data_IF_697158859883
#
_entry.id   IF_697158859883
#
_cell.length_a   1.000
_cell.length_b   1.000
_cell.length_c   1.000
_cell.angle_alpha   90.00
_cell.angle_beta   90.00
_cell.angle_gamma   90.00
#
_symmetry.space_group_name_H-M   'P 1'
#
loop_
_entity.id
_entity.type
_entity.pdbx_description
1 polymer ?
#
# COMPACT_ATOMS: atom_id res chain seq x y z
N UNK A 1 -50.16 -37.81 18.31
CA UNK A 1 -49.30 -36.87 17.86
C UNK A 1 -47.77 -37.51 16.94
N UNK A 2 -47.66 -38.20 15.62
CA UNK A 2 -47.00 -38.95 15.31
C UNK A 2 -45.69 -38.95 15.77
N UNK A 3 -44.32 -39.80 15.92
CA UNK A 3 -44.45 -41.22 15.56
C UNK A 3 -42.85 -41.41 14.49
N UNK A 4 -41.78 -41.18 14.74
CA UNK A 4 -40.49 -41.64 13.66
C UNK A 4 -40.14 -41.41 12.91
N UNK A 5 -38.70 -41.39 11.93
CA UNK A 5 -37.38 -41.92 12.58
C UNK A 5 -36.39 -41.91 11.54
N UNK A 6 -35.29 -42.03 12.01
CA UNK A 6 -34.03 -42.01 11.45
C UNK A 6 -33.97 -42.69 9.49
N UNK A 7 -33.66 -41.93 8.94
CA UNK A 7 -32.52 -43.22 7.59
C UNK A 7 -31.86 -42.90 6.64
N UNK A 8 -31.18 -43.53 5.89
CA UNK A 8 -30.03 -42.25 5.48
C UNK A 8 -30.26 -42.89 3.89
N UNK A 9 -29.43 -42.03 2.94
CA UNK A 9 -28.92 -42.21 1.60
C UNK A 9 -29.53 -42.09 0.39
N UNK A 10 -29.03 -41.39 -0.70
CA UNK A 10 -27.50 -41.81 -1.49
C UNK A 10 -26.36 -40.74 -1.60
N UNK A 11 -25.09 -41.70 -1.36
CA UNK A 11 -24.26 -41.48 -2.56
C UNK A 11 -24.36 -42.05 -3.79
N UNK A 12 -24.40 -41.17 -4.45
CA UNK A 12 -23.38 -41.22 -6.70
C UNK A 12 -24.15 -39.91 -7.45
N UNK A 13 -23.21 -39.08 -7.18
CA UNK A 13 -22.33 -38.37 -8.12
C UNK A 13 -21.30 -37.82 -7.91
N UNK A 14 -20.47 -38.37 -8.95
CA UNK A 14 -19.14 -37.92 -9.67
C UNK A 14 -18.49 -38.30 -10.79
N UNK A 15 -17.96 -37.61 -11.28
CA UNK A 15 -17.13 -36.05 -11.13
C UNK A 15 -17.31 -35.49 -12.74
N UNK A 16 -17.14 -33.93 -12.53
CA UNK A 16 -16.87 -33.17 -13.76
C UNK A 16 -17.41 -31.61 -13.54
N UNK A 17 -17.32 -30.52 -12.77
CA UNK A 17 -16.08 -30.44 -12.84
C UNK A 17 -15.32 -29.76 -11.93
N UNK A 18 -14.30 -30.01 -11.25
CA UNK A 18 -13.33 -29.32 -10.19
C UNK A 18 -12.97 -27.90 -10.56
N UNK A 19 -12.76 -27.20 -10.03
CA UNK A 19 -11.87 -25.96 -9.91
C UNK A 19 -12.64 -24.42 -10.11
N UNK A 20 -13.76 -23.87 -10.31
CA UNK A 20 -13.79 -22.66 -9.28
C UNK A 20 -14.27 -22.35 -8.52
N UNK A 21 -13.66 -22.47 -7.24
CA UNK A 21 -14.03 -22.27 -5.59
C UNK A 21 -13.65 -20.61 -5.66
N UNK A 22 -14.25 -19.21 -5.76
CA UNK A 22 -13.06 -18.33 -5.49
C UNK A 22 -12.48 -18.63 -3.95
N UNK A 23 -11.43 -18.58 -4.41
CA UNK A 23 -10.57 -18.59 -2.24
C UNK A 23 -10.96 -16.88 -2.35
N UNK A 24 -11.90 -17.08 -1.69
CA UNK A 24 -11.85 -16.12 -0.38
C UNK A 24 -10.90 -16.16 0.54
N UNK A 25 -9.66 -15.91 0.83
CA UNK A 25 -8.54 -16.04 1.39
C UNK A 25 -9.54 -15.36 2.79
N UNK A 26 -9.58 -16.49 3.36
CA UNK A 26 -10.09 -15.72 4.99
C UNK A 26 -9.45 -14.89 5.40
N UNK A 27 -9.72 -13.97 6.04
CA UNK A 27 -8.96 -12.75 6.55
C UNK A 27 -8.36 -13.25 7.76
N UNK A 28 -7.22 -14.20 7.48
CA UNK A 28 -5.87 -14.67 8.39
C UNK A 28 -4.93 -13.56 8.38
N UNK A 29 -4.81 -13.07 9.10
CA UNK A 29 -3.46 -11.93 9.31
C UNK A 29 -2.77 -11.79 7.73
N UNK A 30 -3.22 -10.54 7.19
CA UNK A 30 -2.04 -10.50 6.00
C UNK A 30 -0.92 -10.70 6.49
N UNK A 31 -0.27 -11.76 6.38
CA UNK A 31 1.57 -12.10 6.51
C UNK A 31 2.02 -11.44 6.07
N UNK A 32 3.00 -10.59 6.89
CA UNK A 32 4.04 -9.54 6.45
C UNK A 32 5.14 -9.90 5.48
N UNK A 33 4.79 -9.39 4.34
CA UNK A 33 5.72 -10.00 3.13
C UNK A 33 6.69 -9.14 2.44
N UNK A 34 8.27 -9.23 3.72
CA UNK A 34 9.43 -8.28 3.46
C UNK A 34 9.84 -9.29 1.99
N UNK A 35 9.36 -10.35 1.09
CA UNK A 35 10.36 -10.86 0.68
C UNK A 35 11.57 -11.12 0.99
N UNK A 36 12.19 -12.00 0.03
CA UNK A 36 14.15 -12.73 0.23
C UNK A 36 14.66 -11.72 -0.54
N UNK A 37 15.63 -11.64 0.16
CA UNK A 37 16.62 -10.58 -0.57
C UNK A 37 16.84 -10.79 -2.44
N UNK A 38 16.87 -10.13 -3.71
CA UNK A 38 16.74 -10.58 -4.64
C UNK A 38 18.84 -11.31 -4.90
N UNK A 39 18.52 -11.91 -5.57
CA UNK A 39 19.97 -12.67 -6.20
C UNK A 39 20.70 -12.13 -6.50
N UNK A 40 20.25 -11.20 -7.21
CA UNK A 40 21.52 -10.30 -8.04
C UNK A 40 20.91 -8.75 -7.86
N UNK A 41 21.77 -8.03 -8.49
CA UNK A 41 21.63 -6.55 -8.14
C UNK A 41 20.47 -6.65 -9.86
N UNK A 42 19.57 -5.86 -9.95
CA UNK A 42 18.70 -5.40 -11.26
C UNK A 42 19.07 -3.60 -11.64
N UNK A 43 19.56 -4.00 -13.08
CA UNK A 43 19.74 -2.56 -13.27
C UNK A 43 18.08 -1.95 -14.10
N UNK A 44 17.65 -0.62 -14.11
CA UNK A 44 17.12 -0.11 -14.13
C UNK A 44 16.22 0.10 -15.92
N UNK A 45 15.09 0.17 -16.02
CA UNK A 45 14.47 -0.43 -16.95
C UNK A 45 12.82 0.58 -17.45
N UNK A 46 12.88 1.25 -17.63
CA UNK A 46 14.10 2.32 -18.81
C UNK A 46 15.20 2.53 -17.85
N UNK A 47 16.41 2.31 -18.42
CA UNK A 47 17.23 3.51 -18.07
C UNK A 47 17.43 4.45 -17.05
N UNK A 48 16.83 4.64 -16.51
CA UNK A 48 16.74 6.46 -15.84
C UNK A 48 18.10 6.68 -15.42
N UNK A 49 19.38 5.98 -15.38
CA UNK A 49 20.73 7.10 -15.45
C UNK A 49 21.08 7.43 -16.15
N UNK A 50 20.93 6.88 -17.64
CA UNK A 50 21.09 7.33 -18.94
C UNK A 50 20.35 8.88 -19.62
N UNK A 51 18.83 8.43 -19.09
CA UNK A 51 17.53 9.34 -19.25
C UNK A 51 18.11 10.95 -18.37
N UNK A 52 17.98 10.48 -17.18
CA UNK A 52 18.32 11.95 -16.19
C UNK A 52 19.50 12.13 -16.15
N UNK A 53 20.79 11.36 -16.45
CA UNK A 53 21.93 11.77 -15.92
C UNK A 53 22.24 11.73 -14.55
N UNK A 54 23.42 12.21 -13.87
CA UNK A 54 23.60 11.71 -12.63
C UNK A 54 23.75 13.36 -11.85
N UNK A 55 22.86 14.40 -12.26
CA UNK A 55 22.78 15.55 -11.41
C UNK A 55 21.69 15.27 -10.61
N UNK A 56 21.01 16.55 -10.01
CA UNK A 56 19.59 16.39 -9.47
C UNK A 56 19.18 16.98 -10.59
N UNK A 57 17.70 15.89 -10.73
CA UNK A 57 16.76 16.39 -11.68
C UNK A 57 15.51 15.46 -11.66
N UNK A 58 14.54 16.59 -11.39
CA UNK A 58 13.42 16.42 -10.94
C UNK A 58 12.36 17.24 -11.93
N UNK A 59 12.89 16.58 -13.29
CA UNK A 59 12.04 16.85 -14.40
C UNK A 59 10.96 15.65 -14.58
N UNK A 60 9.42 15.92 -15.25
CA UNK A 60 8.69 15.09 -15.45
C UNK A 60 9.16 13.33 -15.88
N UNK A 61 9.96 13.81 -17.27
CA UNK A 61 10.67 12.42 -18.17
C UNK A 61 11.64 11.76 -16.84
N UNK A 62 12.36 12.39 -16.29
CA UNK A 62 13.46 11.83 -15.39
C UNK A 62 12.35 10.75 -14.22
N UNK A 63 11.63 11.59 -13.58
CA UNK A 63 10.84 11.50 -12.46
C UNK A 63 10.04 10.08 -13.37
N UNK A 64 9.41 10.02 -14.11
CA UNK A 64 8.69 9.09 -14.60
C UNK A 64 9.16 7.50 -15.17
N UNK A 65 10.90 7.76 -15.89
CA UNK A 65 11.49 7.05 -15.88
C UNK A 65 11.80 5.90 -14.61
N UNK A 66 12.22 6.87 -13.84
CA UNK A 66 12.64 6.10 -12.33
C UNK A 66 11.44 5.27 -11.80
N UNK A 67 10.28 6.40 -12.18
CA UNK A 67 9.03 5.17 -11.33
C UNK A 67 8.40 3.97 -12.54
N UNK A 68 8.74 4.06 -13.80
CA UNK A 68 8.23 3.06 -14.44
C UNK A 68 9.51 1.76 -14.26
N UNK A 69 11.18 2.25 -13.55
CA UNK A 69 11.76 1.22 -13.62
C UNK A 69 11.62 0.60 -12.24
N UNK A 70 11.41 1.65 -11.37
CA UNK A 70 10.49 1.03 -9.60
C UNK A 70 9.41 0.03 -9.86
N UNK A 71 7.98 0.21 -10.62
CA UNK A 71 7.16 -0.68 -11.02
C UNK A 71 7.58 -1.48 -11.51
N UNK A 72 8.61 -1.41 -12.27
CA UNK A 72 9.00 -3.01 -12.96
C UNK A 72 9.50 -3.83 -12.41
N UNK A 73 10.25 -3.43 -11.30
CA UNK A 73 11.28 -4.12 -10.42
C UNK A 73 9.88 -4.85 -9.24
N UNK A 74 9.07 -4.19 -9.05
CA UNK A 74 8.29 -4.52 -8.04
C UNK A 74 7.90 -5.34 -8.69
N UNK A 75 6.88 -5.30 -10.04
CA UNK A 75 6.40 -6.16 -10.57
C UNK A 75 7.25 -7.61 -10.52
N UNK A 76 8.65 -7.49 -10.68
CA UNK A 76 9.17 -8.78 -10.90
C UNK A 76 9.01 -9.72 -9.56
N UNK A 77 8.95 -9.09 -8.59
CA UNK A 77 8.92 -9.69 -7.28
C UNK A 77 7.20 -9.72 -6.84
N UNK A 78 6.29 -9.81 -7.96
CA UNK A 78 5.00 -10.05 -7.32
C UNK A 78 4.42 -8.94 -7.31
N UNK A 79 5.03 -7.86 -6.11
CA UNK A 79 4.54 -6.58 -5.67
C UNK A 79 3.96 -5.49 -6.22
N UNK A 80 2.81 -5.17 -5.91
CA UNK A 80 1.85 -3.97 -6.70
C UNK A 80 2.28 -2.81 -7.06
N UNK A 81 2.37 -2.11 -8.10
CA UNK A 81 3.10 -0.73 -8.85
C UNK A 81 2.74 -0.24 -7.70
N UNK A 82 3.90 1.13 -7.73
CA UNK A 82 3.31 2.60 -7.15
C UNK A 82 3.01 3.70 -7.61
N UNK A 83 2.03 4.04 -6.68
CA UNK A 83 1.06 4.98 -7.44
C UNK A 83 1.59 6.25 -6.95
N UNK A 84 2.18 7.54 -7.39
CA UNK A 84 2.60 8.24 -6.79
C UNK A 84 1.19 9.61 -6.78
N UNK A 85 1.35 9.99 -5.31
CA UNK A 85 0.35 11.15 -5.18
C UNK A 85 0.51 12.18 -6.30
N UNK A 86 -0.75 13.05 -6.58
CA UNK A 86 -0.59 13.94 -7.47
C UNK A 86 0.02 15.15 -7.05
N UNK A 87 0.37 15.35 -5.87
CA UNK A 87 0.89 16.72 -5.44
C UNK A 87 2.44 16.19 -5.05
N UNK A 88 2.97 14.38 -5.39
CA UNK A 88 4.81 14.42 -5.45
C UNK A 88 5.63 15.00 -5.63
N UNK A 89 5.16 16.57 -7.14
CA UNK A 89 6.48 16.69 -7.12
C UNK A 89 6.71 18.03 -6.87
N UNK A 90 5.76 18.60 -5.87
CA UNK A 90 5.39 19.56 -4.88
C UNK A 90 6.21 19.21 -3.65
N UNK A 91 6.61 18.08 -3.50
CA UNK A 91 7.09 17.88 -2.12
C UNK A 91 8.29 17.68 -2.19
N UNK A 92 9.16 18.29 -1.14
CA UNK A 92 11.13 18.89 -0.77
C UNK A 92 11.23 16.72 -1.17
N UNK A 93 12.45 16.95 -1.42
CA UNK A 93 13.05 15.67 -1.31
C UNK A 93 12.98 14.43 -0.25
N UNK A 94 13.54 15.07 1.17
CA UNK A 94 12.98 14.57 2.57
C UNK A 94 11.57 13.66 2.14
N UNK A 95 10.72 14.61 1.71
CA UNK A 95 8.96 14.50 1.51
C UNK A 95 8.88 13.41 0.65
N UNK A 96 9.28 13.31 -0.11
CA UNK A 96 9.21 12.82 -1.23
C UNK A 96 10.16 11.10 -0.89
N UNK A 97 10.85 11.01 -0.14
CA UNK A 97 11.93 9.78 0.63
C UNK A 97 10.95 8.88 1.38
N UNK A 98 9.98 10.08 2.29
CA UNK A 98 8.92 9.52 3.00
C UNK A 98 7.84 8.88 2.53
N UNK A 99 7.06 9.61 1.42
CA UNK A 99 6.28 8.70 0.37
C UNK A 99 6.67 7.50 0.18
N UNK A 100 7.92 7.54 -0.72
CA UNK A 100 8.24 6.41 -1.17
C UNK A 100 8.83 5.18 -0.82
N UNK A 101 9.22 5.50 0.54
CA UNK A 101 9.64 4.31 1.71
C UNK A 101 8.46 3.44 2.35
N UNK A 102 7.45 4.75 2.69
CA UNK A 102 6.09 4.08 3.03
C UNK A 102 4.86 3.41 1.54
N UNK A 103 5.42 4.20 0.39
CA UNK A 103 4.65 3.18 -0.14
C UNK A 103 5.43 1.80 -0.98
N UNK A 104 6.52 2.13 -0.45
CA UNK A 104 7.32 0.12 -0.63
C UNK A 104 6.87 -0.36 0.35
N UNK A 105 6.62 -0.13 1.45
CA UNK A 105 6.24 -0.52 2.98
C UNK A 105 5.09 -1.17 2.77
N UNK A 106 3.63 -0.40 2.59
CA UNK A 106 2.23 -0.37 2.41
C UNK A 106 2.39 -1.71 1.43
N UNK A 107 3.13 -1.61 0.09
CA UNK A 107 2.84 -3.02 -0.79
C UNK A 107 3.05 -3.93 -1.08
N UNK A 108 4.20 -4.13 -0.18
CA UNK A 108 4.18 -5.52 0.64
C UNK A 108 3.99 -5.79 2.45
N UNK A 109 2.96 -4.78 2.71
CA UNK A 109 1.83 -5.63 3.95
C UNK A 109 2.48 -5.24 5.44
N UNK A 110 4.08 -4.19 5.00
CA UNK A 110 4.44 -3.81 6.22
C UNK A 110 3.93 -2.84 6.71
N UNK A 111 3.62 -2.38 7.65
CA UNK A 111 3.52 -1.15 9.09
C UNK A 111 4.13 -0.02 8.33
N UNK A 112 3.64 1.32 7.93
CA UNK A 112 3.49 2.01 7.45
C UNK A 112 4.67 3.31 8.65
N UNK A 113 5.46 4.30 8.46
CA UNK A 113 5.97 4.86 9.31
C UNK A 113 4.77 6.18 9.68
N UNK A 114 4.64 6.58 10.84
CA UNK A 114 3.56 7.56 11.64
C UNK A 114 3.85 9.12 10.89
N UNK A 115 4.79 9.21 10.63
CA UNK A 115 5.49 10.38 10.28
C UNK A 115 6.95 11.10 10.11
N UNK A 116 7.18 12.20 9.65
CA UNK A 116 8.33 12.59 9.98
C UNK A 116 9.04 13.21 11.03
N UNK A 117 9.98 12.74 12.34
CA UNK A 117 10.44 13.34 13.21
C UNK A 117 11.49 14.20 13.39
N UNK A 118 11.07 15.60 13.58
CA UNK A 118 12.01 16.77 13.97
C UNK A 118 13.83 15.85 14.06
N UNK A 119 13.74 15.36 15.22
CA UNK A 119 15.15 14.58 15.60
C UNK A 119 15.72 14.00 14.90
N UNK A 120 15.20 12.94 14.25
CA UNK A 120 14.72 11.46 13.15
C UNK A 120 15.77 12.42 11.80
N UNK A 121 15.01 14.14 11.18
CA UNK A 121 15.26 14.86 10.09
C UNK A 121 16.69 15.39 10.28
N UNK A 122 16.74 16.05 11.48
CA UNK A 122 17.86 16.44 11.84
C UNK A 122 19.23 15.41 11.86
N UNK A 123 19.45 14.68 12.51
CA UNK A 123 20.34 13.61 12.21
C UNK A 123 20.75 13.23 10.55
N UNK A 124 19.30 12.95 9.91
CA UNK A 124 19.65 12.57 8.53
C UNK A 124 20.28 13.69 7.56
N UNK A 125 19.69 14.78 8.34
CA UNK A 125 20.22 16.12 7.21
C UNK A 125 21.53 15.68 7.42
N UNK A 126 22.21 15.95 8.90
CA UNK A 126 23.84 15.78 9.01
C UNK A 126 24.19 14.72 8.06
N UNK A 127 23.89 13.25 8.40
CA UNK A 127 24.09 12.34 7.47
C UNK A 127 24.28 12.49 5.73
N UNK A 128 23.29 13.54 4.87
CA UNK A 128 23.28 13.60 3.84
C UNK A 128 24.37 14.61 3.51
N UNK A 129 24.27 15.95 4.37
CA UNK A 129 25.24 17.01 4.37
C UNK A 129 26.89 15.88 4.66
N UNK A 130 27.27 15.55 5.64
CA UNK A 130 28.87 14.97 6.06
C UNK A 130 28.45 13.84 4.79
N UNK A 131 28.08 13.36 3.87
CA UNK A 131 28.19 12.49 2.87
C UNK A 131 28.57 10.59 3.34
N UNK A 132 27.41 10.33 4.98
CA UNK A 132 27.80 9.24 5.74
C UNK A 132 26.23 8.55 6.23
N UNK A 133 26.20 7.59 6.39
CA UNK A 133 24.68 7.02 7.13
C UNK A 133 24.34 7.43 8.24
N UNK A 134 23.46 8.11 8.72
CA UNK A 134 23.02 8.71 9.83
C UNK A 134 23.02 7.65 10.96
N UNK A 135 24.15 8.04 12.12
CA UNK A 135 24.39 7.61 13.11
C UNK A 135 23.01 8.06 14.37
N UNK A 136 22.49 6.76 14.84
CA UNK A 136 21.73 7.16 15.78
C UNK A 136 22.11 6.18 17.47
N UNK A 137 22.60 6.58 18.38
CA UNK A 137 23.27 6.19 19.54
C UNK A 137 22.11 5.69 20.51
N UNK A 138 20.82 5.94 20.66
CA UNK A 138 20.12 5.45 21.42
C UNK A 138 19.83 3.44 21.90
N UNK A 139 20.32 2.91 22.66
CA UNK A 139 20.21 1.72 22.53
C UNK A 139 19.14 1.21 22.94
N UNK A 140 17.36 2.25 23.20
CA UNK A 140 16.64 1.43 23.71
C UNK A 140 15.44 1.44 22.85
N UNK A 141 15.80 1.40 21.42
CA UNK A 141 14.71 1.35 20.54
C UNK A 141 15.67 0.69 19.28
N UNK A 142 14.59 -0.45 18.27
CA UNK A 142 15.40 -0.82 17.27
C UNK A 142 15.23 0.50 15.89
N UNK A 143 16.38 0.65 15.24
CA UNK A 143 16.02 1.41 14.27
C UNK A 143 17.60 0.91 13.26
N UNK A 144 17.34 1.79 11.76
CA UNK A 144 17.93 1.38 10.79
C UNK A 144 18.22 2.90 9.99
N UNK A 145 19.61 2.79 9.30
CA UNK A 145 19.70 3.95 8.37
C UNK A 145 20.29 3.60 6.91
N UNK A 146 19.85 4.42 6.33
CA UNK A 146 20.52 4.47 4.52
C UNK A 146 21.26 5.63 4.51
N UNK A 147 22.01 5.35 3.56
CA UNK A 147 22.65 6.66 2.97
C UNK A 147 22.93 6.41 1.43
N UNK A 148 22.60 7.76 0.11
CA UNK A 148 23.69 7.23 -0.96
C UNK A 148 23.37 8.45 -1.45
N UNK A 149 24.00 8.53 -2.42
CA UNK A 149 24.37 10.05 -3.19
C UNK A 149 24.52 9.36 -5.06
N UNK A 150 24.52 10.44 -5.56
CA UNK A 150 24.90 10.07 -7.03
C UNK A 150 23.84 10.04 -8.29
N UNK A 151 22.63 10.03 -7.75
CA UNK A 151 21.51 9.20 -8.17
C UNK A 151 20.56 10.60 -8.35
N UNK A 152 19.58 11.21 -9.78
CA UNK A 152 19.07 12.02 -10.17
C UNK A 152 18.26 12.77 -8.99
N UNK A 153 17.45 11.77 -8.37
CA UNK A 153 16.01 12.33 -7.45
C UNK A 153 15.89 11.11 -6.66
N UNK A 154 14.79 11.52 -5.54
CA UNK A 154 14.83 10.41 -4.61
C UNK A 154 13.74 8.86 -5.13
N UNK A 155 13.18 9.14 -6.06
CA UNK A 155 12.33 7.83 -7.21
C UNK A 155 14.19 6.86 -6.84
N UNK A 156 14.80 7.45 -7.72
CA UNK A 156 16.15 6.62 -8.65
C UNK A 156 16.94 6.17 -7.22
N UNK A 157 16.61 6.72 -6.01
CA UNK A 157 17.87 6.90 -4.67
C UNK A 157 17.04 5.36 -3.66
N UNK A 158 15.19 5.21 -3.76
CA UNK A 158 14.78 4.23 -3.24
C UNK A 158 15.09 3.19 -4.38
N UNK A 159 15.09 3.11 -5.61
CA UNK A 159 15.36 2.25 -6.59
C UNK A 159 16.69 1.70 -6.00
N UNK A 160 17.98 2.29 -6.08
CA UNK A 160 19.11 2.28 -5.39
C UNK A 160 19.14 1.14 -4.45
N UNK A 161 18.15 1.65 -3.08
CA UNK A 161 18.16 0.75 -2.32
C UNK A 161 18.37 -0.17 -1.88
N UNK A 162 16.80 -0.49 -3.19
CA UNK A 162 15.84 -1.85 -3.15
C UNK A 162 16.83 -2.73 -4.02
N UNK A 163 17.05 -2.55 -4.90
CA UNK A 163 16.87 -3.29 -5.88
C UNK A 163 18.56 -3.61 -6.67
N UNK A 164 19.36 -2.47 -6.13
CA UNK A 164 21.42 -2.27 -6.84
C UNK A 164 22.04 -1.98 -5.24
N UNK A 165 21.26 -2.65 -4.45
CA UNK A 165 22.15 -2.58 -3.03
C UNK A 165 22.96 -4.80 -2.62
N UNK A 166 22.35 -5.11 -3.87
CA UNK A 166 23.03 -6.29 -3.63
C UNK A 166 24.76 -6.47 -4.33
N UNK A 167 25.63 -7.31 -4.26
CA UNK A 167 26.81 -8.08 -4.57
C UNK A 167 27.25 -7.54 -5.92
N UNK A 168 28.07 -6.58 -6.22
CA UNK A 168 28.32 -5.87 -7.34
C UNK A 168 28.10 -4.72 -7.52
N UNK A 169 27.08 -4.46 -6.39
CA UNK A 169 26.78 -2.82 -6.49
C UNK A 169 27.52 -2.16 -6.00
N UNK A 170 27.29 -0.36 -6.78
CA UNK A 170 28.14 0.89 -5.69
C UNK A 170 27.69 0.61 -4.23
N UNK A 171 27.20 0.07 -3.51
CA UNK A 171 27.18 -0.26 -1.94
C UNK A 171 28.61 -0.62 -1.83
N UNK A 172 28.81 0.50 -0.71
CA UNK A 172 30.81 0.24 -0.50
C UNK A 172 30.35 -0.21 0.74
N UNK A 173 29.40 -0.56 1.56
CA UNK A 173 29.74 -1.84 2.56
C UNK A 173 29.43 -2.99 1.61
N UNK A 174 28.52 -3.32 0.88
CA UNK A 174 28.99 -4.65 0.10
C UNK A 174 29.95 -4.97 -0.31
N UNK A 175 30.35 -6.31 0.57
CA UNK A 175 31.60 -6.45 0.19
C UNK A 175 31.52 -7.85 0.19
N UNK A 176 32.56 -8.91 -0.18
CA UNK A 176 32.82 -10.41 0.25
C UNK A 176 33.54 -10.18 1.60
N UNK A 177 33.46 -9.48 2.07
CA UNK A 177 34.12 -9.60 3.72
C UNK A 177 33.27 -9.47 4.74
N UNK A 178 32.17 -9.02 4.29
CA UNK A 178 30.68 -8.27 5.18
C UNK A 178 30.06 -9.21 4.47
N UNK A 179 29.61 -10.41 3.77
CA UNK A 179 28.76 -10.38 2.83
C UNK A 179 26.85 -10.44 3.39
N UNK A 180 27.07 -10.01 4.73
CA UNK A 180 25.25 -9.18 5.16
C UNK A 180 25.34 -7.68 5.09
N UNK A 181 26.04 -6.87 4.94
CA UNK A 181 26.08 -6.19 4.45
C UNK A 181 25.37 -5.38 2.86
N UNK A 182 25.10 -6.39 2.23
CA UNK A 182 25.01 -6.52 0.74
C UNK A 182 23.32 -6.58 1.34
N UNK A 183 22.31 -5.51 0.55
CA UNK A 183 20.70 -5.52 0.51
C UNK A 183 20.81 -5.51 2.03
N UNK A 184 21.26 -4.15 3.09
CA UNK A 184 21.34 -3.91 3.99
C UNK A 184 20.65 -2.68 3.73
N UNK A 185 20.56 -1.86 2.98
CA UNK A 185 19.48 -0.85 2.41
C UNK A 185 18.17 -1.38 2.04
N UNK A 186 18.07 -2.37 1.49
CA UNK A 186 16.45 -2.78 1.11
C UNK A 186 16.26 -3.18 2.86
N UNK A 187 17.21 -3.91 3.77
CA UNK A 187 16.64 -4.53 4.58
C UNK A 187 16.50 -3.22 5.96
N UNK A 188 17.20 -2.56 5.60
CA UNK A 188 16.67 -1.33 6.63
C UNK A 188 14.68 -0.98 5.84
N UNK A 189 14.42 -0.50 4.61
CA UNK A 189 13.07 0.15 4.65
C UNK A 189 12.28 -1.07 4.52
N UNK A 190 12.80 -2.37 4.67
CA UNK A 190 11.60 -3.44 4.38
C UNK A 190 11.62 -3.67 6.44
N UNK A 191 12.40 -3.25 7.01
CA UNK A 191 12.54 -3.54 8.60
C UNK A 191 10.83 -3.84 9.38
N UNK A 192 10.99 -5.05 10.46
CA UNK A 192 9.90 -5.47 10.35
C UNK A 192 9.87 -4.72 12.20
N UNK A 193 9.01 -3.48 11.89
CA UNK A 193 9.32 -2.61 13.21
C UNK A 193 7.80 -3.70 14.19
N UNK A 194 7.19 -4.54 14.28
CA UNK A 194 5.91 -5.35 14.53
C UNK A 194 4.80 -4.74 14.54
N UNK A 195 4.70 -4.39 16.01
CA UNK A 195 3.43 -3.20 16.45
C UNK A 195 3.58 -2.15 16.44
N UNK A 196 4.80 -1.83 16.67
CA UNK A 196 5.03 -0.54 16.92
C UNK A 196 4.48 0.40 15.89
N UNK A 197 4.70 1.83 16.00
CA UNK A 197 4.10 3.12 15.07
C UNK A 197 5.36 3.44 14.70
N UNK A 198 5.97 3.23 13.77
CA UNK A 198 7.55 3.44 13.87
C UNK A 198 7.61 5.35 13.26
N UNK A 199 8.68 5.98 13.61
CA UNK A 199 8.94 7.25 12.96
C UNK A 199 9.99 6.86 12.00
N UNK A 200 9.78 8.25 11.00
CA UNK A 200 11.05 8.13 10.30
C UNK A 200 11.94 9.65 9.97
N UNK A 201 12.73 9.85 9.60
CA UNK A 201 14.07 11.21 9.21
C UNK A 201 14.65 10.76 8.03
N UNK A 202 14.41 11.94 7.35
CA UNK A 202 14.98 11.72 5.91
C UNK A 202 15.75 13.39 5.64
N UNK A 203 17.09 13.40 5.15
CA UNK A 203 17.98 14.21 5.05
C UNK A 203 18.41 14.57 3.32
N UNK A 204 18.47 15.64 2.88
CA UNK A 204 19.27 16.17 1.40
C UNK A 204 19.92 16.76 1.40
N UNK A 205 20.77 17.00 0.59
CA UNK A 205 21.78 18.00 0.12
C UNK A 205 22.67 17.74 -1.35
N UNK A 206 22.92 18.78 -1.55
CA UNK A 206 23.54 18.55 -2.84
C UNK A 206 25.23 18.61 -3.22
N UNK A 207 26.01 18.36 -2.78
CA UNK A 207 27.06 18.00 -2.53
C UNK A 207 27.92 18.52 -3.89
N UNK A 208 28.69 19.52 -3.47
CA UNK A 208 29.85 20.35 -4.73
C UNK A 208 28.85 20.69 -5.37
N UNK A 209 27.13 21.52 -5.31
CA UNK A 209 26.30 21.87 -6.15
C UNK A 209 26.04 20.64 -7.27
N UNK A 210 26.58 19.59 -7.32
CA UNK A 210 26.10 18.84 -8.77
C UNK A 210 25.64 17.61 -8.22
N UNK A 211 26.01 16.96 -6.70
CA UNK A 211 26.02 15.55 -6.99
C UNK A 211 24.81 15.39 -5.56
N UNK A 212 23.49 14.91 -5.50
CA UNK A 212 22.13 15.10 -4.90
C UNK A 212 22.57 13.82 -4.17
N UNK A 213 22.61 14.27 -2.55
CA UNK A 213 22.90 13.18 -1.61
C UNK A 213 21.54 13.12 -0.27
N UNK A 214 21.57 11.99 -0.28
CA UNK A 214 19.89 11.85 0.54
C UNK A 214 20.34 10.52 1.92
N UNK A 215 19.45 10.79 2.49
CA UNK A 215 20.07 10.08 3.68
C UNK A 215 18.08 9.71 4.35
N UNK A 216 18.31 8.23 5.02
CA UNK A 216 16.94 8.20 6.41
C UNK A 216 17.67 7.98 7.17
N UNK A 217 16.68 7.68 8.47
CA UNK A 217 17.33 7.30 9.81
C UNK A 217 15.36 6.79 10.26
N UNK A 218 15.65 5.98 10.51
CA UNK A 218 13.53 4.92 10.76
C UNK A 218 14.25 4.46 12.09
N UNK A 219 13.34 4.51 12.97
CA UNK A 219 12.78 3.84 14.58
C UNK A 219 11.78 3.27 14.59
N UNK A 220 11.65 2.40 15.49
CA UNK A 220 10.16 2.27 16.25
C UNK A 220 9.97 3.35 17.53
N UNK A 221 11.06 4.18 17.53
CA UNK A 221 10.97 5.82 18.78
C UNK A 221 9.62 6.54 18.00
N UNK A 222 8.58 6.91 18.68
CA UNK A 222 7.96 7.53 18.48
C UNK A 222 7.91 9.18 19.50
N UNK A 223 8.22 10.38 18.24
CA UNK A 223 8.92 11.49 18.98
C UNK A 223 7.23 12.45 19.34
N UNK A 224 6.99 13.42 20.38
CA UNK A 224 5.90 14.33 21.27
C UNK A 224 5.25 14.62 19.80
N UNK A 225 6.41 15.32 18.91
CA UNK A 225 5.74 16.22 17.81
C UNK A 225 6.08 15.64 16.61
N UNK A 226 5.47 14.84 16.06
CA UNK A 226 4.93 15.01 14.42
C UNK A 226 4.40 16.33 13.76
N UNK A 227 5.85 16.49 13.27
CA UNK A 227 5.64 18.20 12.12
C UNK A 227 5.09 16.99 10.93
N UNK A 228 3.54 16.97 10.78
CA UNK A 228 2.92 16.41 9.76
C UNK A 228 2.81 18.34 8.86
N UNK A 229 3.06 18.16 8.56
CA UNK A 229 2.82 19.17 7.57
C UNK A 229 2.25 18.43 6.49
N UNK A 230 1.07 17.77 6.91
CA UNK A 230 -0.25 17.34 5.97
C UNK A 230 -1.14 17.98 6.38
N UNK A 231 -1.75 18.97 5.93
CA UNK A 231 -3.12 19.17 5.68
C UNK A 231 -3.46 18.21 4.65
N UNK A 232 -2.86 17.10 3.84
CA UNK A 232 -3.57 16.09 3.02
C UNK A 232 -3.21 14.85 3.45
N UNK A 233 -3.01 14.36 4.86
CA UNK A 233 -2.34 12.83 5.15
C UNK A 233 -3.93 11.97 4.79
N UNK A 234 -5.02 12.72 4.29
CA UNK A 234 -6.31 11.53 3.96
C UNK A 234 -6.09 11.12 2.48
N UNK A 235 -5.85 12.08 1.67
CA UNK A 235 -6.24 11.79 0.37
C UNK A 235 -5.47 10.84 -0.64
N UNK A 236 -3.65 10.15 0.08
CA UNK A 236 -2.45 9.91 -1.33
C UNK A 236 -1.50 8.81 -0.56
N UNK A 237 -1.93 8.28 1.08
CA UNK A 237 -1.47 6.75 0.61
C UNK A 237 -2.41 5.82 -0.44
N UNK A 238 -1.95 4.83 -1.41
CA UNK A 238 -3.28 4.00 -1.48
C UNK A 238 -3.12 3.34 -0.57
N UNK A 239 -4.75 3.45 -0.04
CA UNK A 239 -4.73 2.54 0.55
C UNK A 239 -5.34 1.09 -0.13
N UNK A 240 -4.79 0.14 0.63
CA UNK A 240 -4.94 -1.24 -0.65
C UNK A 240 -6.42 -1.35 -0.37
N UNK A 241 -6.99 -1.61 -1.59
CA UNK A 241 -8.08 -2.38 -2.06
C UNK A 241 -9.01 -3.03 -0.77
N UNK A 242 -9.71 -2.67 -0.16
CA UNK A 242 -10.06 -3.10 1.32
C UNK A 242 -9.48 -2.50 2.98
N UNK A 243 -8.77 -1.19 2.42
CA UNK A 243 -8.75 -0.19 3.41
C UNK A 243 -9.37 0.85 3.83
N UNK A 244 -10.33 1.16 4.73
CA UNK A 244 -11.14 2.15 4.63
C UNK A 244 -10.53 2.71 6.02
N UNK A 245 -10.50 4.22 5.84
CA UNK A 245 -10.62 5.19 7.41
C UNK A 245 -11.67 4.86 7.93
N UNK A 246 -11.71 4.93 9.24
CA UNK A 246 -13.01 4.95 10.72
C UNK A 246 -13.34 6.49 9.98
N UNK A 247 -14.93 6.29 9.11
CA UNK A 247 -15.51 7.32 8.83
C UNK A 247 -16.78 7.60 9.82
N UNK A 248 -17.06 6.67 10.62
CA UNK A 248 -18.98 6.57 10.93
C UNK A 248 -18.96 4.82 11.77
N UNK A 249 -19.93 5.23 11.84
CA UNK A 249 -20.86 3.57 12.10
C UNK A 249 -22.54 3.70 11.91
N UNK A 250 -23.21 2.70 12.14
CA UNK A 250 -24.76 2.90 12.36
C UNK A 250 -24.75 2.52 13.98
N UNK A 251 -23.99 2.35 14.55
CA UNK A 251 -24.30 1.66 15.98
C UNK A 251 -25.15 2.41 17.00
N UNK A 252 -25.53 4.35 16.24
CA UNK A 252 -26.20 4.77 17.10
C UNK A 252 -27.49 4.70 16.62
N UNK A 253 -28.05 3.66 15.56
CA UNK A 253 -29.62 3.84 14.77
C UNK A 253 -30.01 2.50 15.04
N UNK A 254 -31.17 2.30 14.97
CA UNK A 254 -31.90 1.02 14.66
C UNK A 254 -31.54 0.72 13.27
N UNK A 255 -31.12 -0.62 13.14
CA UNK A 255 -31.38 -1.09 11.76
C UNK A 255 -32.25 -1.86 11.18
N UNK A 256 -32.86 -1.85 10.18
CA UNK A 256 -34.00 -2.10 9.74
C UNK A 256 -34.01 -3.96 8.85
N UNK A 257 -32.17 -4.27 8.98
CA UNK A 257 -31.26 -5.42 8.55
C UNK A 257 -30.14 -5.41 9.08
N UNK A 258 -29.54 -6.69 9.27
CA UNK A 258 -28.23 -6.85 9.35
C UNK A 258 -27.05 -6.02 8.26
N UNK A 259 -26.00 -5.68 8.93
CA UNK A 259 -25.19 -5.91 7.43
C UNK A 259 -24.53 -6.35 7.21
N UNK A 260 -24.18 -6.61 5.78
CA UNK A 260 -23.51 -7.74 5.26
C UNK A 260 -22.38 -7.75 4.85
N UNK A 261 -21.92 -6.33 4.40
CA UNK A 261 -20.21 -6.22 3.55
C UNK A 261 -20.22 -4.54 3.83
N UNK A 262 -19.11 -4.68 3.66
CA UNK A 262 -18.68 -3.35 3.92
C UNK A 262 -17.51 -3.26 2.67
N UNK A 263 -17.84 -1.82 1.94
CA UNK A 263 -17.13 -2.16 0.64
C UNK A 263 -16.43 -0.14 0.83
N UNK A 264 -15.15 0.23 0.51
CA UNK A 264 -14.35 1.04 0.78
C UNK A 264 -14.35 1.64 -1.06
N UNK A 265 -14.26 3.05 -1.00
CA UNK A 265 -13.45 3.81 -1.98
C UNK A 265 -12.79 3.12 -2.29
N UNK A 266 -12.32 3.50 -3.91
CA UNK A 266 -10.52 3.27 -4.33
C UNK A 266 -9.70 4.61 -4.10
N UNK A 267 -10.53 5.48 -3.42
CA UNK A 267 -9.62 6.74 -2.55
C UNK A 267 -9.39 6.50 -1.18
N UNK A 268 -9.82 5.30 -0.80
CA UNK A 268 -10.56 4.93 0.87
C UNK A 268 -10.49 6.33 1.70
N UNK A 269 -10.97 7.27 1.17
CA UNK A 269 -11.75 8.31 1.63
C UNK A 269 -13.41 8.08 2.23
N UNK A 270 -14.01 7.38 1.87
CA UNK A 270 -15.19 6.47 2.34
C UNK A 270 -15.50 5.10 2.42
N UNK A 271 -16.61 4.60 2.32
CA UNK A 271 -16.98 3.62 2.59
C UNK A 271 -18.43 3.28 2.28
N UNK A 272 -19.17 2.52 1.73
CA UNK A 272 -20.71 2.08 2.20
C UNK A 272 -20.87 0.64 3.15
N UNK A 273 -21.62 1.06 3.70
CA UNK A 273 -22.15 -0.56 4.28
C UNK A 273 -23.21 -0.53 3.53
N UNK A 274 -23.22 -2.19 3.11
CA UNK A 274 -24.53 -2.60 3.08
C UNK A 274 -25.58 -3.50 3.74
N UNK A 275 -26.68 -3.36 3.85
CA UNK A 275 -27.73 -3.88 4.63
C UNK A 275 -28.18 -5.29 3.73
N UNK A 276 -28.57 -6.09 4.04
CA UNK A 276 -29.04 -7.45 3.42
C UNK A 276 -30.66 -7.41 2.96
N UNK A 277 -31.03 -6.48 3.44
CA UNK A 277 -32.18 -5.74 2.20
C UNK A 277 -32.31 -4.37 1.56
N UNK A 278 -31.14 -4.76 1.00
CA UNK A 278 -30.45 -3.28 0.09
C UNK A 278 -29.79 -2.43 0.09
N UNK A 279 -30.68 -1.87 1.88
CA UNK A 279 -30.19 -0.48 2.05
C UNK A 279 -28.78 -0.25 2.08
N UNK A 280 -28.33 1.35 1.91
CA UNK A 280 -27.25 1.38 1.73
C UNK A 280 -26.41 2.94 2.85
N UNK A 281 -25.57 2.82 3.65
CA UNK A 281 -25.16 3.82 4.33
C UNK A 281 -23.66 4.22 3.95
N UNK A 282 -23.66 6.01 3.93
CA UNK A 282 -22.44 6.30 3.22
C UNK A 282 -21.55 6.71 4.43
N UNK A 283 -20.55 6.67 4.43
CA UNK A 283 -19.54 7.04 5.34
C UNK A 283 -18.22 7.79 4.85
N UNK A 284 -17.77 9.09 5.14
CA UNK A 284 -16.69 9.52 4.43
C UNK A 284 -17.28 10.47 3.28
N UNK A 285 -16.69 10.53 2.23
CA UNK A 285 -17.01 10.52 0.69
C UNK A 285 -17.58 10.50 -0.12
N UNK A 286 -17.84 9.43 0.25
CA UNK A 286 -18.14 8.11 -0.89
C UNK A 286 -20.23 8.86 -1.06
N UNK A 287 -20.56 9.31 -2.75
CA UNK A 287 -21.68 9.30 -3.05
C UNK A 287 -22.21 8.10 -2.91
N UNK A 288 -23.95 8.53 -2.77
CA UNK A 288 -25.41 7.29 -2.28
C UNK A 288 -25.73 7.16 -3.71
N UNK A 289 -25.56 6.13 -4.58
CA UNK A 289 -25.90 6.40 -6.42
C UNK A 289 -27.09 5.27 -6.38
N UNK A 290 -27.91 4.74 -5.30
CA UNK A 290 -29.11 4.42 -5.63
C UNK A 290 -29.26 2.92 -4.66
N UNK A 291 -30.39 2.50 -4.53
CA UNK A 291 -30.28 1.68 -3.78
C UNK A 291 -31.48 0.19 -4.26
N UNK A 292 -31.37 -0.85 -4.28
CA UNK A 292 -32.88 -2.17 -3.78
C UNK A 292 -33.89 -1.70 -3.23
N UNK A 293 -35.19 -1.39 -3.92
CA UNK A 293 -36.28 -1.25 -2.63
C UNK A 293 -36.28 -2.35 -2.30
N UNK A 294 -36.90 -2.34 -0.93
CA UNK A 294 -36.56 -4.02 -0.05
C UNK A 294 -37.78 -5.31 -1.04
N UNK A 295 -38.68 -4.14 -1.09
CA UNK A 295 -40.39 -5.53 -1.85
C UNK A 295 -39.55 -5.81 -3.14
N UNK A 296 -38.76 -5.31 -3.85
CA UNK A 296 -38.06 -5.98 -4.91
C UNK A 296 -37.31 -6.81 -5.16
N UNK A 297 -36.43 -6.75 -4.02
CA UNK A 297 -35.52 -8.26 -3.74
C UNK A 297 -36.29 -9.53 -3.52
N UNK A 298 -35.90 -10.71 -4.26
CA UNK A 298 -36.77 -12.17 -4.34
C UNK A 298 -35.38 -12.36 -3.10
N UNK A 299 -34.05 -12.28 -3.12
CA UNK A 299 -33.38 -13.12 -1.95
C UNK A 299 -32.29 -11.52 -1.78
N UNK A 300 -31.73 -12.40 -0.02
CA UNK A 300 -31.05 -10.70 0.49
C UNK A 300 -29.94 -10.45 0.07
N UNK A 301 -29.56 -8.99 0.03
CA UNK A 301 -28.01 -9.27 -0.50
C UNK A 301 -27.31 -9.67 0.42
N UNK A 302 -26.20 -10.10 -0.36
CA UNK A 302 -24.75 -10.95 0.45
C UNK A 302 -23.03 -10.27 0.47
N UNK A 303 -23.27 -9.11 -0.96
CA UNK A 303 -22.47 -8.51 -0.97
C UNK A 303 -22.23 -6.79 -2.08
N UNK A 304 -21.27 -6.44 -1.81
CA UNK A 304 -21.06 -4.96 -3.14
C UNK A 304 -19.72 -5.01 -3.69
N UNK A 305 -19.42 -4.21 -4.62
CA UNK A 305 -18.49 -3.70 -5.57
C UNK A 305 -18.56 -2.30 -6.02
N UNK A 306 -17.50 -1.62 -5.49
CA UNK A 306 -17.38 -0.53 -6.42
C UNK A 306 -17.10 -0.41 -7.76
N UNK A 307 -17.36 0.46 -8.37
CA UNK A 307 -16.56 0.97 -9.51
C UNK A 307 -14.97 1.27 -9.87
N UNK A 308 -14.02 0.99 -10.66
CA UNK A 308 -12.59 1.62 -9.85
C UNK A 308 -12.50 2.76 -10.01
N UNK A 309 -13.53 4.01 -10.27
CA UNK A 309 -13.34 5.33 -10.10
C UNK A 309 -14.46 5.98 -8.91
N UNK A 310 -15.18 4.88 -8.34
CA UNK A 310 -15.90 5.25 -7.02
C UNK A 310 -17.24 6.06 -7.81
N UNK A 311 -17.32 6.24 -8.77
CA UNK A 311 -19.10 6.90 -9.59
C UNK A 311 -19.57 5.35 -9.29
N UNK A 312 -20.00 4.22 -8.96
CA UNK A 312 -20.90 3.77 -9.13
C UNK A 312 -20.75 2.67 -8.44
N UNK A 313 -21.13 1.11 -7.80
CA UNK A 313 -21.90 -0.12 -7.68
C UNK A 313 -22.44 -0.87 -8.09
N UNK A 314 -21.96 -2.14 -7.88
CA UNK A 314 -22.85 -3.26 -7.79
C UNK A 314 -23.53 -4.00 -7.07
N UNK A 315 -24.61 -4.24 -6.15
CA UNK A 315 -24.99 -5.25 -5.46
C UNK A 315 -25.57 -6.52 -5.83
N UNK A 316 -24.86 -7.33 -5.05
CA UNK A 316 -25.32 -9.00 -5.46
C UNK A 316 -25.99 -9.76 -4.55
N UNK A 317 -26.89 -10.46 -5.01
CA UNK A 317 -28.05 -11.07 -4.04
C UNK A 317 -27.50 -12.74 -3.93
N UNK A 318 -28.10 -13.39 -2.76
CA UNK A 318 -27.96 -14.70 -2.70
C UNK A 318 -28.45 -15.29 -4.02
N UNK A 319 -29.52 -15.02 -4.56
CA UNK A 319 -30.06 -15.88 -5.78
C UNK A 319 -28.97 -16.11 -7.11
N UNK A 320 -28.14 -14.88 -6.86
CA UNK A 320 -27.52 -14.60 -8.08
C UNK A 320 -27.84 -13.15 -8.85
N UNK A 321 -29.36 -12.67 -8.33
CA UNK A 321 -29.24 -11.36 -8.22
C UNK A 321 -28.20 -10.44 -8.48
N UNK A 322 -27.87 -9.22 -9.74
CA UNK A 322 -26.91 -8.46 -9.56
C UNK A 322 -27.49 -7.10 -10.61
N UNK A 323 -27.64 -6.16 -9.00
CA UNK A 323 -27.75 -5.09 -9.65
C UNK A 323 -27.00 -3.80 -9.74
N UNK A 324 -27.29 -3.01 -10.41
CA UNK A 324 -26.01 -1.80 -10.92
C UNK A 324 -26.49 -0.57 -10.54
N UNK A 325 -25.91 0.32 -9.77
CA UNK A 325 -25.83 2.42 -9.52
C UNK A 325 -25.06 3.06 -10.02
N UNK A 326 -25.07 4.13 -10.28
CA UNK A 326 -24.00 4.67 -10.59
C UNK A 326 -23.94 4.82 -12.13
N UNK A 327 -22.43 4.76 -12.28
CA UNK A 327 -22.09 4.06 -13.63
C UNK A 327 -21.42 2.81 -13.45
N UNK A 328 -21.82 1.69 -12.58
CA UNK A 328 -21.79 0.52 -12.95
C UNK A 328 -22.40 0.46 -13.90
N UNK A 329 -21.76 -1.01 -14.85
CA UNK A 329 -22.10 -1.29 -16.18
C UNK A 329 -23.17 -2.43 -15.63
N UNK A 330 -23.93 -2.45 -16.39
CA UNK A 330 -25.01 -4.07 -16.08
C UNK A 330 -24.97 -4.87 -16.91
N UNK A 331 -23.67 -6.28 -16.96
CA UNK A 331 -23.96 -7.41 -17.28
C UNK A 331 -24.45 -8.60 -17.38
N UNK A 332 -25.70 -8.62 -16.26
CA UNK A 332 -26.22 -9.36 -16.44
C UNK A 332 -26.48 -9.75 -14.97
N UNK A 333 -27.99 -10.67 -14.77
CA UNK A 333 -28.13 -11.22 -13.44
C UNK A 333 -28.97 -12.49 -13.69
N UNK A 334 -28.40 -13.42 -12.61
CA UNK A 334 -28.57 -14.90 -12.57
C UNK A 334 -29.84 -14.70 -11.57
N UNK A 335 -30.37 -13.81 -11.34
CA UNK A 335 -31.70 -13.98 -10.18
C UNK A 335 -33.07 -14.37 -11.26
N UNK A 336 -33.69 -15.58 -10.52
CA UNK A 336 -34.80 -15.93 -10.71
C UNK A 336 -34.50 -16.88 -11.85
N UNK A 337 -33.92 -17.83 -11.78
CA UNK A 337 -33.50 -19.17 -12.52
C UNK A 337 -33.26 -20.28 -11.80
#
# INVERSE_FOLDING_TARGET
MLITALSALPANVKPGYSNWQPRMQSVASIRSYRGSDPTSNLSPQPDFNTICGIQPNESATCSAAALSALNRAQELEGVAPINLPTNFPLLSPPEQLFVLVNLERSSRGLAVFSGMSPTLNAISQQGATQGQDPTWNQYAFPWASNYGYGLPNAIAMVYGWMYEDGPGSPNLSCSIETPGSCWQHRNNILQDFGTDSPSMGAGYFVLNSNVASYAILESSYISATYTLTWTQEAQLIPKIEGDAGFFGSTGATLLGSPIVSLTPSPDGMGYWLVGSNGSIFTFGDVGYFGTVEASRLLAPIVSMAATPDGKGYWLVASDGGVFSFGDATFYGSMGGI
#
